data_IF_007395532538
#
_entry.id   IF_007395532538
#
_cell.length_a   1.000
_cell.length_b   1.000
_cell.length_c   1.000
_cell.angle_alpha   90.00
_cell.angle_beta   90.00
_cell.angle_gamma   90.00
#
_symmetry.space_group_name_H-M   'P 1'
#
loop_
_entity.id
_entity.type
_entity.pdbx_description
1 polymer ?
#
# COMPACT_ATOMS: atom_id res chain seq x y z
N UNK A 1 56.09 36.78 -10.08
CA UNK A 1 55.09 36.24 -9.69
C UNK A 1 54.74 34.67 -9.62
N UNK A 2 55.36 33.90 -8.59
CA UNK A 2 54.86 32.44 -8.58
C UNK A 2 53.77 32.19 -7.97
N UNK A 3 52.54 31.60 -7.82
CA UNK A 3 51.43 31.17 -7.80
C UNK A 3 51.58 30.22 -7.03
N UNK A 4 51.12 30.12 -5.98
CA UNK A 4 51.47 29.08 -4.58
C UNK A 4 50.88 27.89 -3.96
N UNK A 5 51.31 26.76 -5.16
CA UNK A 5 50.84 25.42 -5.57
C UNK A 5 50.97 24.70 -3.99
N UNK A 6 51.42 25.13 -2.97
CA UNK A 6 51.50 24.18 -2.02
C UNK A 6 50.84 24.84 -0.76
N UNK A 7 50.18 25.84 -1.15
CA UNK A 7 49.45 26.30 0.20
C UNK A 7 47.47 25.64 0.13
N UNK A 8 47.21 25.03 -1.06
CA UNK A 8 45.86 24.46 -1.57
C UNK A 8 45.65 23.00 -1.38
N UNK A 9 46.88 22.27 -1.15
CA UNK A 9 46.52 20.75 0.18
C UNK A 9 45.77 20.65 0.47
N UNK A 10 46.46 21.38 2.08
CA UNK A 10 45.78 21.12 3.52
C UNK A 10 43.89 21.45 3.24
N UNK A 11 43.56 22.32 2.54
CA UNK A 11 42.32 22.60 2.42
C UNK A 11 41.41 21.49 1.44
N UNK A 12 42.33 21.11 0.88
CA UNK A 12 41.20 20.01 -0.04
C UNK A 12 41.26 18.42 1.16
N UNK A 13 41.87 18.31 1.56
CA UNK A 13 41.91 17.16 2.91
C UNK A 13 41.22 17.72 3.88
N UNK A 14 40.84 18.76 3.88
CA UNK A 14 39.75 18.53 5.45
C UNK A 14 38.68 18.50 4.29
N UNK A 15 38.32 18.87 3.36
CA UNK A 15 36.74 18.68 3.12
C UNK A 15 36.83 17.88 2.44
N UNK A 16 37.28 16.88 2.21
CA UNK A 16 37.26 15.16 2.33
C UNK A 16 37.21 14.46 3.38
N UNK A 17 37.60 15.10 4.74
CA UNK A 17 37.46 14.71 5.69
C UNK A 17 36.19 15.11 6.36
N UNK A 18 35.29 16.25 5.53
CA UNK A 18 34.24 16.53 6.18
C UNK A 18 33.22 16.18 5.84
N UNK A 19 33.61 15.64 4.18
CA UNK A 19 32.13 14.48 3.50
C UNK A 19 32.28 13.07 4.45
N UNK A 20 33.40 12.86 5.23
CA UNK A 20 33.07 11.40 5.47
C UNK A 20 32.71 11.55 7.10
N UNK A 21 32.05 12.84 7.48
CA UNK A 21 31.66 12.35 8.75
C UNK A 21 30.24 13.30 8.84
N UNK A 22 29.31 13.65 7.58
CA UNK A 22 28.30 14.05 7.61
C UNK A 22 27.18 12.55 8.07
N UNK A 23 26.50 12.37 9.30
CA UNK A 23 25.40 11.49 9.82
C UNK A 23 24.67 11.26 8.70
N UNK A 24 24.97 9.90 7.99
CA UNK A 24 24.21 9.37 6.51
C UNK A 24 22.59 9.73 7.41
N UNK A 25 21.89 10.30 6.28
CA UNK A 25 20.58 10.96 6.63
C UNK A 25 19.81 8.91 6.70
N UNK A 26 19.79 8.88 7.72
CA UNK A 26 19.00 7.48 7.80
C UNK A 26 17.98 7.35 6.63
N UNK A 27 18.27 6.17 5.86
CA UNK A 27 16.83 6.18 4.63
C UNK A 27 15.91 5.80 5.15
N UNK A 28 15.28 6.19 4.80
CA UNK A 28 13.72 6.39 5.07
C UNK A 28 13.56 4.80 5.91
N UNK A 29 12.87 4.56 7.17
CA UNK A 29 12.24 3.72 7.76
C UNK A 29 10.69 3.96 6.69
N UNK A 30 10.21 2.66 5.94
CA UNK A 30 9.03 2.77 5.64
C UNK A 30 8.16 2.20 6.33
N UNK A 31 8.13 3.61 6.87
CA UNK A 31 6.23 3.44 7.94
C UNK A 31 5.48 3.90 7.31
N UNK A 32 4.70 2.29 7.04
CA UNK A 32 3.75 2.41 6.47
C UNK A 32 2.65 1.35 7.82
N UNK A 33 2.99 1.67 9.01
CA UNK A 33 2.71 1.19 10.37
C UNK A 33 1.16 1.32 10.75
N UNK A 34 0.39 2.17 9.43
CA UNK A 34 -1.47 2.50 9.32
C UNK A 34 -1.90 1.49 9.56
N UNK A 35 -2.26 0.79 9.78
CA UNK A 35 -3.31 -0.10 9.44
C UNK A 35 -4.65 0.42 8.70
N UNK A 36 -4.85 0.23 7.44
CA UNK A 36 -6.34 0.51 6.53
C UNK A 36 -7.24 -0.33 6.20
N UNK A 37 -8.35 0.11 6.75
CA UNK A 37 -9.64 -1.06 6.27
C UNK A 37 -10.48 -0.81 5.79
N UNK A 38 -11.38 -0.96 4.49
CA UNK A 38 -12.89 -0.61 4.12
C UNK A 38 -13.70 -1.62 4.02
N UNK A 39 -14.86 -1.62 4.35
CA UNK A 39 -16.14 -2.24 3.91
C UNK A 39 -17.19 -1.97 2.81
N UNK A 40 -17.59 -2.62 1.96
CA UNK A 40 -18.23 -2.18 0.69
C UNK A 40 -19.24 -3.44 1.09
N UNK A 41 -20.80 -3.16 0.45
CA UNK A 41 -21.41 -4.15 0.79
C UNK A 41 -22.02 -3.61 -1.17
N UNK A 42 -22.31 -4.28 -1.76
CA UNK A 42 -22.76 -4.73 -3.53
C UNK A 42 -23.69 -5.25 -3.73
N UNK A 43 -25.05 -4.70 -4.61
CA UNK A 43 -26.00 -5.52 -4.71
C UNK A 43 -25.65 -6.55 -5.63
N UNK A 44 -26.15 -7.75 -5.83
CA UNK A 44 -25.84 -8.83 -6.75
C UNK A 44 -27.10 -10.11 -7.25
N UNK A 45 -28.35 -9.31 -6.89
CA UNK A 45 -29.30 -9.71 -6.79
C UNK A 45 -29.67 -9.72 -8.35
N UNK A 46 -29.87 -11.11 -9.36
CA UNK A 46 -30.39 -11.38 -10.67
C UNK A 46 -31.54 -10.43 -10.87
N UNK A 47 -31.70 -9.91 -11.89
CA UNK A 47 -32.93 -9.12 -11.88
C UNK A 47 -34.23 -10.02 -12.71
N UNK A 48 -33.86 -11.38 -13.20
CA UNK A 48 -34.64 -12.33 -13.46
C UNK A 48 -34.81 -13.45 -12.65
N UNK A 49 -36.00 -14.39 -13.07
CA UNK A 49 -35.68 -15.56 -12.28
C UNK A 49 -34.50 -16.80 -12.44
N UNK A 50 -34.07 -17.37 -11.15
CA UNK A 50 -32.89 -18.51 -11.48
C UNK A 50 -33.74 -19.61 -11.09
N UNK A 51 -32.81 -20.42 -11.67
CA UNK A 51 -32.84 -21.49 -10.84
C UNK A 51 -32.28 -21.50 -9.62
N UNK A 52 -32.73 -21.88 -8.68
CA UNK A 52 -31.79 -22.26 -7.18
C UNK A 52 -31.44 -23.08 -6.78
N UNK A 53 -29.86 -22.84 -6.37
CA UNK A 53 -29.21 -23.99 -6.13
C UNK A 53 -29.46 -24.59 -4.41
N UNK A 54 -28.57 -26.22 -3.94
CA UNK A 54 -28.82 -26.53 -3.00
C UNK A 54 -29.68 -27.04 -2.81
N UNK A 55 -31.05 -27.61 -2.59
CA UNK A 55 -32.01 -28.41 -2.73
C UNK A 55 -32.45 -29.11 -4.10
N UNK A 56 -33.84 -29.53 -4.48
CA UNK A 56 -33.95 -29.78 -5.42
C UNK A 56 -34.72 -28.66 -5.87
N UNK A 57 -35.23 -29.07 -7.93
CA UNK A 57 -35.16 -28.53 -8.59
C UNK A 57 -36.29 -27.31 -8.63
N UNK A 58 -35.92 -26.20 -8.01
CA UNK A 58 -36.92 -24.80 -8.01
C UNK A 58 -36.40 -23.59 -8.51
N UNK A 59 -37.52 -22.64 -9.51
CA UNK A 59 -37.63 -21.86 -9.63
C UNK A 59 -37.89 -20.42 -8.67
N UNK A 60 -36.73 -19.62 -8.68
CA UNK A 60 -37.54 -18.49 -8.19
C UNK A 60 -38.65 -17.76 -8.62
N UNK A 61 -39.62 -17.44 -7.81
CA UNK A 61 -40.94 -16.72 -8.10
C UNK A 61 -40.43 -15.01 -7.75
N UNK A 62 -39.27 -14.37 -6.82
CA UNK A 62 -39.95 -13.44 -6.78
C UNK A 62 -38.11 -12.65 -5.74
N UNK A 63 -38.42 -12.05 -5.08
CA UNK A 63 -37.19 -11.43 -4.27
C UNK A 63 -37.58 -10.82 -3.16
N UNK A 64 -37.50 -11.67 -1.67
CA UNK A 64 -37.80 -11.42 -0.70
C UNK A 64 -36.69 -10.67 0.11
N UNK A 65 -35.79 -10.77 -0.05
CA UNK A 65 -34.34 -10.09 0.41
C UNK A 65 -33.41 -10.05 -0.82
N UNK A 66 -32.74 -9.05 -1.22
CA UNK A 66 -31.56 -8.33 -2.06
C UNK A 66 -30.61 -9.39 -1.47
N UNK A 67 -29.52 -9.97 -2.10
CA UNK A 67 -28.40 -10.80 -2.22
C UNK A 67 -27.22 -9.76 -2.07
N UNK A 68 -26.10 -9.87 -1.24
CA UNK A 68 -25.47 -8.55 -1.04
C UNK A 68 -24.38 -9.76 -1.52
N UNK A 69 -22.93 -8.83 -1.93
CA UNK A 69 -21.51 -9.77 -1.63
C UNK A 69 -21.30 -8.36 -0.97
N UNK A 70 -20.60 -8.79 0.47
CA UNK A 70 -19.83 -8.07 0.83
C UNK A 70 -18.54 -8.17 0.73
N UNK A 71 -17.49 -7.09 1.00
CA UNK A 71 -16.28 -6.85 0.68
C UNK A 71 -15.47 -6.38 1.41
N UNK A 72 -14.44 -6.93 1.97
CA UNK A 72 -13.99 -6.49 3.51
C UNK A 72 -12.15 -6.29 2.86
N UNK A 73 -11.70 -4.96 2.76
CA UNK A 73 -10.30 -4.84 2.22
C UNK A 73 -9.35 -4.25 3.79
N UNK A 74 -8.65 -4.99 4.05
CA UNK A 74 -6.96 -4.41 5.16
C UNK A 74 -5.95 -4.55 4.65
N UNK A 75 -5.24 -3.49 5.21
CA UNK A 75 -3.53 -3.63 4.54
C UNK A 75 -2.88 -3.13 6.13
N UNK A 76 -2.21 -4.08 6.49
CA UNK A 76 -1.41 -3.69 7.61
C UNK A 76 -0.02 -3.18 7.17
N UNK A 77 -0.07 -2.41 5.61
CA UNK A 77 1.37 -2.39 5.21
C UNK A 77 2.65 -3.13 4.67
N UNK A 78 2.09 -4.21 4.59
CA UNK A 78 2.88 -5.57 3.42
C UNK A 78 2.28 -5.29 2.24
N UNK A 79 0.79 -5.32 2.26
CA UNK A 79 -0.36 -4.75 0.94
C UNK A 79 -1.74 -5.37 1.33
N UNK A 80 -2.53 -4.99 0.63
CA UNK A 80 -4.01 -5.42 0.87
C UNK A 80 -4.14 -7.21 0.58
N UNK A 81 -5.39 -7.03 1.42
CA UNK A 81 -6.19 -8.40 1.42
C UNK A 81 -7.29 -8.15 1.39
N UNK A 82 -8.25 -8.99 0.85
CA UNK A 82 -9.82 -9.12 0.68
C UNK A 82 -10.57 -10.51 0.86
N UNK A 83 -11.40 -10.15 1.51
CA UNK A 83 -12.43 -11.37 1.80
C UNK A 83 -13.91 -10.79 1.25
#
# INVERSE_FOLDING_TARGET
MRLNRFRLLPLAIVAIACFATLPERSQAEKENDTFRAACVKVDITPETPQWLHGYGPRKSDGVHDKIYHRIVVMDDGSGPFVI
#
